data_IF_605151269924
#
_entry.id   IF_605151269924
#
_cell.length_a   1.000
_cell.length_b   1.000
_cell.length_c   1.000
_cell.angle_alpha   90.00
_cell.angle_beta   90.00
_cell.angle_gamma   90.00
#
_symmetry.space_group_name_H-M   'P 1'
#
loop_
_entity.id
_entity.type
_entity.pdbx_description
1 polymer ?
#
# COMPACT_ATOMS: atom_id res chain seq x y z
N UNK A 1 -2.10 -7.64 15.40
CA UNK A 1 -1.39 -6.95 16.52
C UNK A 1 -1.98 -6.41 17.78
N UNK A 2 -3.41 -5.62 17.39
CA UNK A 2 -3.97 -4.67 18.75
C UNK A 2 -4.78 -6.07 19.77
N UNK A 3 -5.17 -7.53 19.52
CA UNK A 3 -5.50 -8.54 20.33
C UNK A 3 -4.54 -9.26 21.08
N UNK A 4 -2.78 -8.22 20.86
CA UNK A 4 -2.12 -8.89 21.76
C UNK A 4 -1.99 -8.20 23.13
N UNK A 5 -1.51 -7.77 24.00
CA UNK A 5 -1.22 -7.26 25.43
C UNK A 5 0.41 -6.43 24.82
N UNK A 6 0.52 -5.54 25.03
CA UNK A 6 1.75 -4.57 25.19
C UNK A 6 3.56 -5.78 25.21
N UNK A 7 3.56 -6.26 26.14
CA UNK A 7 4.65 -6.77 26.47
C UNK A 7 4.74 -7.97 25.40
N UNK A 8 3.42 -8.90 25.13
CA UNK A 8 3.53 -9.98 24.05
C UNK A 8 3.60 -9.35 22.84
N UNK A 9 3.00 -7.83 22.27
CA UNK A 9 3.38 -7.39 20.95
C UNK A 9 4.84 -7.08 20.98
N UNK A 10 5.33 -6.06 22.19
CA UNK A 10 7.07 -6.05 22.29
C UNK A 10 7.57 -7.45 21.52
N UNK A 11 7.63 -8.37 22.73
CA UNK A 11 7.86 -9.59 22.14
C UNK A 11 8.26 -9.96 21.04
N UNK A 12 6.86 -9.94 19.92
CA UNK A 12 6.80 -10.34 18.53
C UNK A 12 7.71 -8.81 17.97
N UNK A 13 7.79 -7.91 18.30
CA UNK A 13 8.36 -6.91 17.28
C UNK A 13 9.73 -7.71 17.19
N UNK A 14 10.38 -7.37 18.59
CA UNK A 14 11.77 -7.88 19.30
C UNK A 14 12.05 -8.99 18.49
N UNK A 15 11.32 -10.37 18.42
CA UNK A 15 12.26 -11.21 18.04
C UNK A 15 12.32 -11.16 16.37
N UNK A 16 11.29 -11.21 15.33
CA UNK A 16 11.43 -10.25 13.71
C UNK A 16 12.32 -8.95 13.59
N UNK A 17 13.14 -8.10 14.67
CA UNK A 17 13.81 -7.24 14.19
C UNK A 17 14.79 -6.51 15.39
N UNK A 18 14.98 -7.14 16.39
CA UNK A 18 16.17 -6.76 16.85
C UNK A 18 17.16 -7.44 17.19
N UNK A 19 18.37 -7.07 17.44
CA UNK A 19 19.73 -8.00 17.32
C UNK A 19 19.32 -9.35 17.85
N UNK A 20 19.30 -9.55 18.89
CA UNK A 20 18.54 -10.56 19.61
C UNK A 20 17.82 -11.60 18.90
N UNK A 21 17.26 -11.12 18.29
CA UNK A 21 15.96 -11.93 17.05
C UNK A 21 16.70 -12.62 16.43
N UNK A 22 15.84 -12.58 14.97
CA UNK A 22 16.18 -12.61 13.60
C UNK A 22 16.52 -11.70 12.65
N UNK A 23 16.82 -10.49 13.22
CA UNK A 23 17.30 -9.52 12.34
C UNK A 23 16.45 -8.87 11.28
N UNK A 24 15.48 -9.01 10.53
CA UNK A 24 14.92 -8.59 9.88
C UNK A 24 15.17 -7.13 9.16
N UNK A 25 15.62 -6.82 8.30
CA UNK A 25 15.93 -5.69 7.65
C UNK A 25 15.29 -4.90 6.34
N UNK A 26 14.09 -5.72 6.15
CA UNK A 26 13.72 -5.82 5.01
C UNK A 26 12.05 -5.90 5.20
N UNK A 27 10.99 -4.28 5.15
CA UNK A 27 9.52 -4.49 5.39
C UNK A 27 8.82 -4.36 4.24
N UNK A 28 7.43 -4.57 3.48
CA UNK A 28 6.83 -4.61 2.82
C UNK A 28 5.88 -3.85 3.74
N UNK A 29 5.39 -2.94 3.08
CA UNK A 29 3.94 -1.98 3.36
C UNK A 29 3.09 -1.99 2.38
N UNK A 30 1.45 -2.87 2.33
CA UNK A 30 0.89 -2.06 1.28
C UNK A 30 0.52 -1.02 1.24
N UNK A 31 -0.14 0.01 -0.15
CA UNK A 31 -0.35 1.26 0.15
C UNK A 31 -2.16 0.40 -0.23
N UNK A 32 -2.76 1.33 0.79
CA UNK A 32 -4.22 0.86 1.11
C UNK A 32 -4.63 -0.40 1.75
N UNK A 33 -5.55 -1.12 1.29
CA UNK A 33 -6.41 -2.32 2.18
C UNK A 33 -5.88 -3.12 0.77
N UNK A 34 -5.43 -4.33 1.37
CA UNK A 34 -5.44 -5.72 0.61
C UNK A 34 -6.65 -6.93 0.75
N UNK A 35 -6.35 -8.25 0.31
CA UNK A 35 -6.85 -9.59 1.01
C UNK A 35 -6.71 -9.76 2.37
N UNK A 36 -5.77 -9.06 2.93
CA UNK A 36 -5.45 -9.52 4.75
C UNK A 36 -5.80 -8.12 5.24
N UNK A 37 -6.60 -7.30 4.72
CA UNK A 37 -7.31 -6.11 5.30
C UNK A 37 -9.00 -6.40 5.69
N UNK A 38 -9.08 -5.73 7.07
CA UNK A 38 -10.90 -5.95 7.40
C UNK A 38 -11.61 -5.45 6.36
N UNK A 39 -11.32 -5.08 5.38
CA UNK A 39 -12.53 -4.05 4.54
C UNK A 39 -11.79 -3.58 3.51
N UNK A 40 -12.38 -3.26 2.30
CA UNK A 40 -11.63 -2.77 0.94
C UNK A 40 -11.69 -1.47 0.98
N UNK A 41 -10.78 -0.60 0.91
CA UNK A 41 -11.00 0.64 0.68
C UNK A 41 -9.44 1.44 0.19
N UNK A 42 -9.93 2.78 -0.65
CA UNK A 42 -8.60 3.25 -1.09
C UNK A 42 -8.04 4.74 -0.23
N UNK A 43 -6.97 5.46 -0.78
CA UNK A 43 -6.71 6.45 -0.39
C UNK A 43 -7.19 7.96 -0.50
N UNK A 44 -8.12 7.14 -1.87
CA UNK A 44 -8.75 8.37 -2.31
C UNK A 44 -10.49 7.56 -3.26
N UNK A 45 -11.15 7.56 -2.32
CA UNK A 45 -12.62 7.00 -3.11
C UNK A 45 -13.36 7.80 -3.41
N UNK A 46 -13.34 8.96 -3.48
CA UNK A 46 -14.00 9.89 -4.02
C UNK A 46 -14.03 10.05 -5.64
N UNK A 47 -15.24 9.51 -6.15
CA UNK A 47 -15.44 9.33 -7.71
C UNK A 47 -15.02 10.70 -8.44
N UNK A 48 -14.06 10.69 -9.12
CA UNK A 48 -13.66 11.86 -10.29
C UNK A 48 -12.75 12.25 -9.41
N UNK A 49 -11.78 12.51 -8.14
CA UNK A 49 -11.19 13.36 -7.89
C UNK A 49 -9.98 13.11 -8.68
N UNK A 50 -9.47 13.95 -9.85
CA UNK A 50 -8.44 13.17 -10.36
C UNK A 50 -7.28 14.43 -9.70
N UNK A 51 -7.50 15.22 -9.00
CA UNK A 51 -6.52 16.35 -8.42
C UNK A 51 -6.46 15.68 -6.86
N UNK A 52 -6.44 14.67 -6.76
CA UNK A 52 -6.23 13.35 -5.31
C UNK A 52 -6.76 14.77 -3.72
N UNK A 53 -7.69 15.65 -3.98
CA UNK A 53 -8.21 16.53 -3.13
C UNK A 53 -8.74 16.01 -1.65
N UNK A 54 -9.11 14.70 -2.04
CA UNK A 54 -10.12 14.12 -0.47
C UNK A 54 -8.81 12.78 -0.22
N UNK A 55 -7.56 13.34 -0.68
CA UNK A 55 -6.32 11.62 -0.39
C UNK A 55 -6.68 11.71 0.75
N UNK A 56 -6.54 11.02 2.17
CA UNK A 56 -6.28 10.43 3.31
C UNK A 56 -5.82 9.04 3.57
N UNK A 57 -4.87 8.66 4.53
CA UNK A 57 -4.48 7.59 4.69
C UNK A 57 -6.07 7.30 5.88
N UNK A 58 -5.77 5.88 6.18
CA UNK A 58 -7.05 5.65 6.66
C UNK A 58 -6.13 4.60 8.35
N UNK A 59 -7.41 5.16 9.50
CA UNK A 59 -7.04 4.74 10.07
C UNK A 59 -6.18 3.15 10.53
N UNK A 60 -5.90 2.02 9.95
CA UNK A 60 -5.18 1.31 9.33
C UNK A 60 -3.78 1.47 8.89
N UNK A 61 -4.14 2.95 8.79
CA UNK A 61 -2.13 2.97 8.66
C UNK A 61 -1.61 4.16 10.08
N UNK A 62 -2.44 4.85 10.67
CA UNK A 62 -1.95 5.11 12.04
C UNK A 62 -2.27 4.53 13.28
N UNK A 63 -3.46 3.73 13.09
CA UNK A 63 -3.09 2.59 14.73
C UNK A 63 -2.46 1.48 14.24
N UNK A 64 -2.25 0.69 12.89
CA UNK A 64 -1.66 -0.75 12.81
C UNK A 64 -0.73 -0.61 12.08
N UNK A 65 -0.27 0.12 11.17
CA UNK A 65 0.81 -0.33 10.26
C UNK A 65 2.32 1.23 10.90
N UNK A 66 2.31 2.31 11.02
CA UNK A 66 2.40 3.13 11.21
C UNK A 66 3.53 2.70 12.82
N UNK A 67 2.71 2.73 13.72
CA UNK A 67 3.26 1.99 15.00
C UNK A 67 4.08 0.97 15.03
N UNK A 68 3.56 0.21 14.05
CA UNK A 68 4.88 -1.17 14.10
C UNK A 68 6.03 -0.94 13.16
N UNK A 69 5.92 -0.10 12.17
CA UNK A 69 6.90 0.56 11.83
C UNK A 69 7.80 1.10 12.12
N UNK A 70 7.75 1.89 12.85
CA UNK A 70 8.62 2.86 13.90
C UNK A 70 9.28 1.97 14.74
N UNK A 71 8.51 1.35 15.36
CA UNK A 71 9.50 0.50 16.41
C UNK A 71 10.23 -0.62 15.46
N UNK A 72 9.96 -1.35 14.49
CA UNK A 72 11.44 -1.90 13.44
C UNK A 72 12.70 -1.07 13.15
N UNK A 73 12.28 0.45 12.92
CA UNK A 73 13.09 1.09 12.67
C UNK A 73 13.94 1.01 13.94
N UNK A 74 13.57 1.62 14.80
CA UNK A 74 14.15 1.85 16.54
C UNK A 74 14.99 0.52 16.31
N UNK A 75 14.28 -0.08 16.57
CA UNK A 75 15.01 -1.69 16.99
C UNK A 75 15.71 -1.93 15.60
N UNK A 76 16.14 -1.79 14.37
CA UNK A 76 17.09 -2.38 13.61
C UNK A 76 17.94 -0.70 13.04
N UNK A 77 17.97 0.25 14.46
CA UNK A 77 18.64 1.41 14.08
C UNK A 77 18.68 1.77 12.73
N UNK A 78 17.04 1.85 12.34
CA UNK A 78 17.11 2.74 11.00
C UNK A 78 17.67 1.82 9.43
N UNK A 79 17.84 0.68 9.69
CA UNK A 79 18.09 0.06 8.82
C UNK A 79 17.49 -0.65 8.16
N UNK A 80 16.22 -0.94 8.33
CA UNK A 80 15.21 -1.36 7.73
C UNK A 80 14.52 -0.84 6.61
N UNK A 81 15.13 -1.55 5.50
CA UNK A 81 14.51 -0.96 3.99
C UNK A 81 12.95 -1.52 3.84
N UNK A 82 12.01 -0.21 3.90
CA UNK A 82 10.93 -0.70 2.87
C UNK A 82 10.36 -0.39 1.94
N UNK A 83 9.23 -1.33 1.38
CA UNK A 83 9.20 -0.73 -0.03
C UNK A 83 7.51 -1.27 0.05
N UNK A 84 6.79 -0.22 -0.48
CA UNK A 84 5.72 -0.36 -0.75
C UNK A 84 4.54 -1.00 -2.34
N UNK A 85 3.51 -1.49 -2.02
CA UNK A 85 3.22 -1.81 -2.83
C UNK A 85 1.92 -1.89 -2.82
N UNK A 86 0.88 -0.81 -3.84
CA UNK A 86 -0.38 -1.13 -4.21
C UNK A 86 -1.11 -2.56 -4.96
N UNK A 87 -1.97 -2.73 -4.38
CA UNK A 87 -2.90 -3.86 -4.67
C UNK A 87 -3.89 -3.40 -6.06
N UNK A 88 -5.12 -2.25 -5.76
CA UNK A 88 -5.29 -1.46 -6.78
C UNK A 88 -5.81 0.06 -6.70
N UNK A 89 -5.80 0.37 -7.81
CA UNK A 89 -6.52 2.03 -7.69
C UNK A 89 -7.44 1.80 -7.47
N UNK A 90 -8.31 3.27 -6.80
CA UNK A 90 -9.59 3.40 -6.54
C UNK A 90 -10.61 3.02 -7.68
N UNK A 91 -11.97 2.57 -7.16
CA UNK A 91 -12.91 1.75 -7.97
C UNK A 91 -12.85 2.79 -9.37
N UNK A 92 -13.13 3.87 -8.93
CA UNK A 92 -13.55 4.66 -9.96
C UNK A 92 -12.53 5.24 -11.12
N UNK A 93 -10.94 4.74 -10.63
CA UNK A 93 -10.28 4.87 -11.46
C UNK A 93 -10.04 3.56 -12.24
N UNK A 94 -10.50 2.45 -12.21
CA UNK A 94 -10.69 1.61 -12.96
C UNK A 94 -11.60 1.08 -13.87
N UNK A 95 -11.74 0.45 -15.42
CA UNK A 95 -12.68 0.12 -16.07
C UNK A 95 -13.84 -0.82 -15.51
N UNK A 96 -13.96 -1.58 -14.62
CA UNK A 96 -14.34 -2.12 -13.77
C UNK A 96 -15.50 -1.54 -12.56
N UNK A 97 -15.13 -0.13 -12.55
CA UNK A 97 -15.10 0.77 -11.05
C UNK A 97 -15.18 0.15 -9.93
N UNK A 98 -14.19 -1.03 -9.43
CA UNK A 98 -14.55 -1.88 -8.06
C UNK A 98 -13.02 -2.41 -8.26
N UNK A 99 -12.57 -2.03 -6.41
CA UNK A 99 -11.03 -2.23 -6.44
C UNK A 99 -11.05 -4.01 -6.52
N UNK A 100 -12.33 -4.92 -5.96
CA UNK A 100 -12.23 -5.98 -5.97
C UNK A 100 -12.48 -6.29 -7.40
N UNK A 101 -11.92 -7.76 -7.56
CA UNK A 101 -11.91 -8.07 -9.50
C UNK A 101 -10.98 -7.78 -10.14
N UNK A 102 -10.57 -8.03 -11.13
CA UNK A 102 -9.91 -7.33 -11.79
C UNK A 102 -9.82 -6.14 -12.86
N UNK A 103 -9.41 -5.96 -13.99
CA UNK A 103 -9.61 -4.68 -15.01
C UNK A 103 -8.41 -3.75 -14.75
N UNK A 104 -8.18 -2.82 -15.99
CA UNK A 104 -7.59 -1.93 -16.43
C UNK A 104 -7.71 -0.79 -15.80
N UNK A 105 -6.67 0.28 -15.43
CA UNK A 105 -6.89 1.48 -15.43
C UNK A 105 -7.56 2.32 -16.58
N UNK A 106 -8.85 3.31 -16.62
CA UNK A 106 -9.52 4.06 -17.80
C UNK A 106 -8.46 4.81 -18.50
N UNK A 107 -8.56 4.83 -19.81
CA UNK A 107 -7.69 5.75 -20.86
C UNK A 107 -6.47 4.90 -21.07
N UNK A 108 -5.79 5.92 -21.69
CA UNK A 108 -4.25 5.60 -22.32
C UNK A 108 -2.98 5.64 -21.10
N UNK A 109 -2.28 5.05 -21.69
CA UNK A 109 -1.38 5.27 -21.02
C UNK A 109 -0.96 6.93 -21.25
N UNK A 110 -0.21 7.92 -20.13
CA UNK A 110 0.26 8.96 -20.18
C UNK A 110 -1.17 9.66 -19.74
N UNK A 111 -2.53 9.32 -20.38
CA UNK A 111 -3.88 10.19 -19.93
C UNK A 111 -3.92 10.41 -18.66
N UNK A 112 -5.32 11.25 -18.22
CA UNK A 112 -5.08 11.96 -17.06
C UNK A 112 -5.31 10.73 -16.03
N UNK A 113 -6.05 9.69 -16.27
CA UNK A 113 -6.20 8.80 -14.91
C UNK A 113 -4.45 7.99 -14.25
N UNK A 114 -3.92 7.67 -15.53
CA UNK A 114 -2.67 7.21 -15.24
C UNK A 114 -1.81 8.22 -14.10
N UNK A 115 -1.79 9.43 -14.65
CA UNK A 115 -0.95 10.82 -14.28
C UNK A 115 -1.74 10.90 -12.85
N UNK A 116 -2.91 10.78 -12.81
CA UNK A 116 -3.50 10.52 -10.99
C UNK A 116 -3.08 9.59 -10.32
N UNK A 117 -3.05 8.82 -11.16
CA UNK A 117 -2.03 7.19 -10.05
C UNK A 117 -0.84 7.43 -9.95
N UNK A 118 0.14 8.05 -10.52
CA UNK A 118 1.26 8.28 -10.33
C UNK A 118 1.30 8.86 -9.11
N UNK A 119 0.33 10.06 -9.59
CA UNK A 119 0.78 11.55 -8.39
C UNK A 119 -0.06 10.94 -7.14
N UNK A 120 -0.91 9.43 -7.09
CA UNK A 120 -1.40 9.03 -5.79
C UNK A 120 -0.13 8.34 -5.40
N UNK A 121 0.79 7.63 -5.70
CA UNK A 121 2.08 7.38 -5.59
C UNK A 121 2.72 8.17 -4.30
N UNK A 122 2.94 9.75 -4.99
CA UNK A 122 3.87 10.74 -4.55
C UNK A 122 2.71 11.41 -3.02
N UNK A 123 1.66 11.24 -3.10
CA UNK A 123 0.52 11.53 -2.36
C UNK A 123 1.25 10.24 -0.98
N UNK A 124 0.54 9.20 -1.20
CA UNK A 124 1.75 8.03 -0.20
C UNK A 124 2.77 8.12 0.39
N UNK A 125 3.56 8.38 0.14
CA UNK A 125 5.03 8.47 0.02
C UNK A 125 5.33 10.21 0.85
N UNK A 126 4.51 11.18 0.51
CA UNK A 126 4.06 12.52 1.39
C UNK A 126 3.75 12.46 2.59
N UNK A 127 2.48 11.67 2.69
CA UNK A 127 1.72 11.21 4.05
C UNK A 127 2.50 10.56 4.97
N UNK A 128 3.16 9.64 4.48
CA UNK A 128 3.89 8.56 5.53
C UNK A 128 4.88 9.27 5.95
N UNK A 129 5.91 10.52 5.05
CA UNK A 129 7.30 11.00 5.42
C UNK A 129 6.53 12.34 6.64
N UNK A 130 5.02 12.42 6.08
CA UNK A 130 5.00 13.55 7.21
C UNK A 130 4.36 12.33 9.27
N UNK A 131 4.74 11.62 9.00
CA UNK A 131 4.75 10.60 9.97
C UNK A 131 6.46 10.10 10.23
N UNK A 132 7.40 10.31 9.84
CA UNK A 132 8.99 9.99 9.78
C UNK A 132 8.80 8.39 9.59
N UNK A 133 7.49 8.09 8.40
CA UNK A 133 8.71 7.09 7.50
C UNK A 133 8.66 7.02 6.28
N UNK A 134 9.88 6.54 5.67
CA UNK A 134 10.50 6.69 4.37
C UNK A 134 10.66 5.33 3.58
N UNK A 135 10.70 4.94 2.35
CA UNK A 135 10.35 4.17 1.53
C UNK A 135 11.92 3.99 1.10
N UNK A 136 12.62 2.97 0.64
CA UNK A 136 13.49 2.52 -0.22
C UNK A 136 13.66 2.06 -1.49
N UNK A 137 11.68 1.48 -1.80
CA UNK A 137 11.21 1.01 -3.41
C UNK A 137 10.16 1.16 -3.59
N UNK A 138 9.56 0.93 -4.36
CA UNK A 138 8.24 0.40 -4.89
C UNK A 138 8.14 -0.29 -6.32
N UNK A 139 6.58 -1.17 -5.91
CA UNK A 139 6.35 -2.03 -6.97
C UNK A 139 5.53 -1.29 -7.31
N UNK A 140 5.01 -1.43 -9.26
CA UNK A 140 3.90 -0.44 -9.68
C UNK A 140 2.63 -1.17 -9.46
N UNK A 141 2.79 -2.77 -9.27
CA UNK A 141 1.54 -3.31 -9.11
C UNK A 141 1.65 -4.64 -8.00
N UNK A 142 0.71 -4.94 -7.19
CA UNK A 142 1.03 -6.34 -6.60
C UNK A 142 0.34 -7.23 -8.03
N UNK A 143 0.93 -8.17 -8.04
CA UNK A 143 0.11 -9.64 -9.01
C UNK A 143 -0.27 -8.76 -10.24
N UNK A 144 0.16 -7.85 -10.97
CA UNK A 144 -0.70 -6.62 -12.17
C UNK A 144 -1.29 -8.37 -13.27
N UNK A 145 -0.69 -9.15 -13.77
CA UNK A 145 -0.95 -10.32 -14.19
C UNK A 145 -2.75 -10.74 -14.23
N UNK A 146 -2.73 -11.05 -12.74
CA UNK A 146 -4.01 -12.03 -12.29
C UNK A 146 -5.08 -11.35 -12.40
N UNK A 147 -4.86 -9.64 -12.23
CA UNK A 147 -5.89 -8.92 -12.74
C UNK A 147 -6.45 -8.79 -14.23
N UNK A 148 -5.81 -9.76 -14.89
CA UNK A 148 -7.01 -10.22 -16.22
C UNK A 148 -8.35 -10.99 -16.16
N UNK A 149 -8.36 -11.60 -14.71
CA UNK A 149 -9.47 -12.46 -14.31
C UNK A 149 -10.32 -10.71 -13.93
N UNK A 150 -11.55 -10.89 -14.70
CA UNK A 150 -12.14 -9.79 -14.00
C UNK A 150 -13.24 -10.16 -12.46
N UNK A 151 -13.21 -11.74 -12.45
CA UNK A 151 -13.64 -12.50 -11.29
C UNK A 151 -12.94 -12.65 -10.53
N UNK A 152 -11.16 -12.34 -10.16
CA UNK A 152 -10.58 -12.54 -9.42
C UNK A 152 -11.03 -11.94 -8.30
N UNK A 153 -10.81 -13.07 -6.97
CA UNK A 153 -11.54 -12.75 -5.56
C UNK A 153 -10.95 -11.39 -4.47
N UNK A 154 -9.95 -10.83 -5.47
CA UNK A 154 -9.48 -10.09 -4.06
C UNK A 154 -9.36 -8.57 -5.12
N UNK A 155 -8.31 -7.66 -4.18
CA UNK A 155 -7.73 -6.38 -4.74
C UNK A 155 -7.14 -6.47 -5.86
N UNK A 156 -7.17 -6.12 -7.44
CA UNK A 156 -6.28 -6.17 -7.95
C UNK A 156 -6.44 -5.07 -9.30
N UNK A 157 -5.40 -4.88 -9.60
CA UNK A 157 -5.45 -3.96 -11.31
C UNK A 157 -4.57 -4.61 -12.40
N UNK A 158 -4.98 -4.51 -13.90
CA UNK A 158 -4.26 -5.08 -14.55
C UNK A 158 -3.49 -4.11 -15.55
N UNK A 159 -2.38 -4.62 -15.04
CA UNK A 159 -0.86 -4.22 -15.89
C UNK A 159 -0.18 -5.20 -16.68
N UNK A 160 0.44 -4.88 -18.05
CA UNK A 160 1.35 -5.86 -18.36
C UNK A 160 2.96 -4.93 -18.97
N UNK A 161 3.49 -5.77 -19.43
CA UNK A 161 4.90 -4.83 -19.80
C UNK A 161 4.63 -3.84 -20.72
N UNK A 162 3.50 -3.78 -21.63
CA UNK A 162 3.47 -2.61 -22.37
C UNK A 162 2.98 -1.04 -22.39
N UNK A 163 2.13 -1.38 -20.99
CA UNK A 163 2.08 -0.13 -19.90
C UNK A 163 2.20 0.27 -19.05
N UNK A 164 3.81 -0.42 -18.46
CA UNK A 164 5.00 0.00 -17.32
C UNK A 164 5.63 1.21 -17.88
N UNK A 165 5.40 2.11 -18.82
CA UNK A 165 5.98 2.94 -19.22
C UNK A 165 6.07 3.92 -18.47
#
# INVERSE_FOLDING_TARGET
MQSLSAGARNNLVHGYFAPEGIGYTVGRVPIASTDFSPSVYSYDDTPGDLNLTNFALHPEDYNDKIPIIKMALELTQNKLKLFASPWAAPGWMKTTGKMVGGGAMIGDVNGPYYQTWANYFVRFFEEYAKNNVTFWGVTMENEPTQAKDLNYGIQAMFYNGTMER
#
